data_IF_739862347932
#
_entry.id   IF_739862347932
#
_cell.length_a   1.000
_cell.length_b   1.000
_cell.length_c   1.000
_cell.angle_alpha   90.00
_cell.angle_beta   90.00
_cell.angle_gamma   90.00
#
_symmetry.space_group_name_H-M   'P 1'
#
loop_
_entity.id
_entity.type
_entity.pdbx_description
1 polymer ?
#
# COMPACT_ATOMS: atom_id res chain seq x y z
N UNK A 1 -27.97 -7.46 -14.34
CA UNK A 1 -27.31 -5.72 -13.67
C UNK A 1 -26.21 -6.24 -12.37
N UNK A 2 -25.40 -5.99 -12.33
CA UNK A 2 -24.38 -6.20 -11.88
C UNK A 2 -24.16 -5.07 -10.94
N UNK A 3 -24.16 -4.72 -9.33
CA UNK A 3 -23.80 -4.01 -8.44
C UNK A 3 -22.80 -3.39 -8.38
N UNK A 4 -22.59 -1.84 -8.50
CA UNK A 4 -21.82 -1.50 -8.62
C UNK A 4 -20.67 -2.16 -7.21
N UNK A 5 -19.48 -2.53 -7.30
CA UNK A 5 -18.43 -3.21 -6.58
C UNK A 5 -17.96 -1.95 -5.36
N UNK A 6 -18.64 -1.16 -4.76
CA UNK A 6 -18.11 -1.10 -3.67
C UNK A 6 -17.00 -1.95 -2.60
N UNK A 7 -16.29 -1.87 -2.91
CA UNK A 7 -15.39 -2.37 -1.59
C UNK A 7 -16.24 -2.75 -0.41
N UNK A 8 -15.68 -3.72 0.09
CA UNK A 8 -16.47 -3.83 1.68
C UNK A 8 -15.56 -3.24 2.27
N UNK A 9 -16.48 -2.36 3.25
CA UNK A 9 -15.68 -1.59 4.20
C UNK A 9 -15.01 -2.61 5.05
N UNK A 10 -15.16 -3.36 5.35
CA UNK A 10 -14.71 -5.22 5.92
C UNK A 10 -13.25 -4.77 5.39
N UNK A 11 -13.03 -4.92 3.97
CA UNK A 11 -11.38 -4.70 3.51
C UNK A 11 -10.57 -3.62 3.78
N UNK A 12 -10.70 -2.78 4.97
CA UNK A 12 -10.12 -1.58 5.14
C UNK A 12 -9.41 -2.15 6.46
N UNK A 13 -8.09 -2.12 6.59
CA UNK A 13 -7.57 -2.29 7.80
C UNK A 13 -7.48 -0.80 9.01
N UNK A 14 -7.27 -1.52 9.96
CA UNK A 14 -7.71 -0.11 10.75
C UNK A 14 -5.69 0.42 10.94
N UNK A 15 -5.76 1.25 11.27
CA UNK A 15 -4.49 2.16 11.95
C UNK A 15 -3.68 1.76 12.95
N UNK A 16 -4.22 1.14 13.44
CA UNK A 16 -3.43 0.30 14.11
C UNK A 16 -3.03 -1.17 14.17
N UNK A 17 -3.33 -1.48 13.02
CA UNK A 17 -3.35 -2.77 12.12
C UNK A 17 -2.41 -2.30 11.04
N UNK A 18 -2.09 -1.60 10.60
CA UNK A 18 -1.43 -0.70 9.99
C UNK A 18 -0.01 -0.01 10.57
N UNK A 19 -0.36 0.82 11.72
CA UNK A 19 0.74 0.76 12.47
C UNK A 19 1.92 -0.71 12.95
N UNK A 20 1.37 -1.52 13.27
CA UNK A 20 1.83 -2.85 13.70
C UNK A 20 3.27 -3.81 12.62
N UNK A 21 2.13 -3.20 11.10
CA UNK A 21 2.77 -3.92 9.85
C UNK A 21 3.60 -3.09 9.44
N UNK A 22 4.02 -1.87 10.10
CA UNK A 22 5.15 -0.74 9.67
C UNK A 22 6.18 -0.67 10.76
N UNK A 23 5.55 -1.57 11.75
CA UNK A 23 6.43 -1.25 12.68
C UNK A 23 6.60 0.44 13.68
N UNK A 24 5.72 1.11 13.51
CA UNK A 24 5.38 2.60 13.93
C UNK A 24 4.52 2.50 14.74
N UNK A 25 4.07 1.52 16.20
CA UNK A 25 3.16 1.37 16.93
C UNK A 25 3.71 2.17 18.54
N UNK A 26 4.88 3.12 18.59
CA UNK A 26 5.22 3.37 19.75
C UNK A 26 5.52 4.93 19.01
N UNK A 27 5.53 5.83 17.71
CA UNK A 27 5.39 6.65 17.07
C UNK A 27 4.62 7.78 16.60
N UNK A 28 4.12 8.24 17.90
CA UNK A 28 3.03 9.66 17.82
C UNK A 28 3.08 10.75 16.61
N UNK A 29 4.36 10.82 16.35
CA UNK A 29 4.70 11.99 15.58
C UNK A 29 4.29 11.47 13.78
N UNK A 30 4.45 10.05 13.74
CA UNK A 30 4.03 9.51 12.13
C UNK A 30 2.35 8.90 12.13
N UNK A 31 1.63 9.54 13.01
CA UNK A 31 0.61 9.32 13.25
C UNK A 31 -0.42 9.92 11.98
N UNK A 32 0.44 11.09 11.60
CA UNK A 32 -0.78 11.87 10.36
C UNK A 32 -0.02 11.29 9.16
N UNK A 33 1.20 10.86 9.01
CA UNK A 33 2.06 10.11 8.21
C UNK A 33 1.24 8.58 7.76
N UNK A 34 1.19 7.98 8.79
CA UNK A 34 0.43 6.41 8.21
C UNK A 34 -1.15 6.91 8.14
N UNK A 35 -2.00 7.61 8.94
CA UNK A 35 -3.66 8.15 8.32
C UNK A 35 -3.43 8.69 6.50
N UNK A 36 -2.70 9.08 6.40
CA UNK A 36 -2.55 9.98 5.23
C UNK A 36 -1.59 8.78 4.01
N UNK A 37 -0.73 8.06 4.55
CA UNK A 37 -0.39 6.71 3.31
C UNK A 37 -1.34 5.55 3.26
N UNK A 38 -1.97 5.39 4.53
CA UNK A 38 -2.84 4.46 4.40
C UNK A 38 -4.10 5.10 3.03
N UNK A 39 -4.59 5.93 3.39
CA UNK A 39 -5.40 6.72 2.67
C UNK A 39 -5.42 6.34 1.12
N UNK A 40 -4.18 7.52 1.02
CA UNK A 40 -3.60 7.06 -0.67
C UNK A 40 -3.51 5.70 -0.68
N UNK A 41 -2.95 4.74 -0.63
CA UNK A 41 -3.31 3.06 -0.32
C UNK A 41 -4.49 2.62 -0.65
N UNK A 42 -5.60 3.09 -0.16
CA UNK A 42 -6.94 2.41 -0.23
C UNK A 42 -7.41 3.44 -1.45
N UNK A 43 -7.23 4.34 -1.75
CA UNK A 43 -7.57 5.27 -2.97
C UNK A 43 -7.09 4.66 -3.92
N UNK A 44 -5.75 4.85 -4.02
CA UNK A 44 -4.91 3.98 -5.75
C UNK A 44 -5.41 2.43 -5.70
N UNK A 45 -5.62 1.77 -4.59
CA UNK A 45 -6.05 0.37 -4.99
C UNK A 45 -7.86 0.20 -5.05
N UNK A 46 -8.35 1.21 -5.37
CA UNK A 46 -10.13 0.86 -5.04
C UNK A 46 -9.85 1.58 -6.75
N UNK A 47 -9.33 2.88 -7.21
CA UNK A 47 -9.00 3.26 -8.59
C UNK A 47 -8.83 1.86 -9.14
N UNK A 48 -7.32 1.24 -9.26
CA UNK A 48 -6.85 0.32 -10.05
C UNK A 48 -7.60 -1.46 -10.11
N UNK A 49 -8.82 -1.37 -8.73
CA UNK A 49 -9.60 -2.06 -8.62
C UNK A 49 -10.77 -2.01 -9.25
N UNK A 50 -11.35 -1.03 -9.77
CA UNK A 50 -13.04 -0.57 -9.83
C UNK A 50 -13.57 -1.46 -10.78
N UNK A 51 -12.69 -2.16 -11.72
CA UNK A 51 -13.68 -2.81 -12.63
C UNK A 51 -13.08 -4.26 -12.76
N UNK A 52 -12.95 -5.47 -11.73
CA UNK A 52 -12.26 -6.57 -11.64
C UNK A 52 -13.12 -7.63 -12.44
N UNK A 53 -12.41 -8.46 -13.59
CA UNK A 53 -13.38 -9.70 -14.29
C UNK A 53 -13.48 -10.58 -12.80
N UNK A 54 -13.63 -10.46 -11.73
CA UNK A 54 -14.00 -11.49 -10.56
C UNK A 54 -14.06 -10.77 -9.31
N UNK A 55 -14.80 -11.58 -8.24
CA UNK A 55 -14.77 -10.93 -7.47
C UNK A 55 -13.45 -10.95 -6.50
N UNK A 56 -12.82 -9.89 -6.14
CA UNK A 56 -11.76 -9.76 -5.18
C UNK A 56 -12.20 -9.87 -3.74
N UNK A 57 -11.79 -10.94 -3.00
CA UNK A 57 -11.56 -11.58 -1.51
C UNK A 57 -11.49 -10.56 -0.69
N UNK A 58 -12.03 -9.80 0.09
CA UNK A 58 -11.75 -9.01 1.37
C UNK A 58 -10.16 -8.81 2.18
N UNK A 59 -10.22 -9.70 2.86
CA UNK A 59 -9.16 -10.45 2.99
C UNK A 59 -7.84 -10.23 2.20
N UNK A 60 -7.63 -10.75 0.79
CA UNK A 60 -6.79 -9.79 0.24
C UNK A 60 -6.47 -8.68 -0.39
N UNK A 61 -7.89 -7.84 -0.51
CA UNK A 61 -7.47 -6.62 -0.86
C UNK A 61 -7.12 -5.61 0.41
N UNK A 62 -7.51 -6.65 1.91
CA UNK A 62 -6.87 -5.67 2.79
C UNK A 62 -5.40 -6.23 2.80
N UNK A 63 -5.28 -7.09 2.45
CA UNK A 63 -3.45 -7.19 2.71
C UNK A 63 -2.70 -6.61 1.93
N UNK A 64 -3.13 -6.36 0.36
CA UNK A 64 -3.14 -5.22 -0.67
C UNK A 64 -2.76 -4.33 -0.15
N UNK A 65 -4.01 -3.69 0.49
CA UNK A 65 -3.65 -2.03 0.96
C UNK A 65 -2.47 -1.77 2.40
N UNK A 66 -2.70 -2.92 2.85
CA UNK A 66 -1.41 -3.30 4.30
C UNK A 66 0.15 -2.79 3.38
N UNK A 67 0.41 -3.61 2.32
CA UNK A 67 1.58 -4.10 1.51
C UNK A 67 1.59 -2.59 0.60
N UNK A 68 0.98 -1.89 0.09
CA UNK A 68 1.19 -0.77 -0.83
C UNK A 68 0.83 0.54 0.47
N UNK A 69 0.19 0.52 1.27
CA UNK A 69 0.54 1.52 2.53
C UNK A 69 1.98 1.47 3.02
N UNK A 70 2.30 0.22 3.11
CA UNK A 70 3.92 0.66 3.61
C UNK A 70 4.78 0.73 2.75
N UNK A 71 4.33 0.35 1.11
CA UNK A 71 5.39 1.11 0.30
C UNK A 71 5.99 2.69 0.22
N UNK A 72 4.83 3.25 0.51
CA UNK A 72 4.30 4.93 0.10
C UNK A 72 4.70 4.90 1.97
N UNK A 73 4.59 4.41 2.76
CA UNK A 73 5.27 4.93 4.06
C UNK A 73 6.52 5.26 4.46
N UNK A 74 7.22 4.07 3.55
CA UNK A 74 8.73 3.63 3.38
C UNK A 74 9.34 4.55 2.31
N UNK A 75 8.80 5.06 1.47
CA UNK A 75 9.05 6.23 0.70
C UNK A 75 8.98 6.91 1.06
N UNK A 76 8.07 7.62 2.11
CA UNK A 76 8.08 9.13 2.81
C UNK A 76 8.99 9.12 4.01
N UNK A 77 9.00 8.40 4.56
CA UNK A 77 9.29 7.89 6.38
C UNK A 77 10.42 7.00 5.88
N UNK A 78 10.96 6.23 5.44
CA UNK A 78 11.70 5.48 5.41
C UNK A 78 13.55 6.20 5.42
N UNK A 79 14.61 5.14 6.15
CA UNK A 79 15.86 5.54 6.36
C UNK A 79 16.54 4.99 5.03
N UNK A 80 16.52 6.12 3.90
CA UNK A 80 17.75 5.98 2.65
C UNK A 80 18.69 6.12 2.74
N UNK A 81 19.63 4.74 3.50
CA UNK A 81 20.72 5.33 3.49
C UNK A 81 21.67 3.63 3.05
N UNK A 82 21.85 3.70 1.15
CA UNK A 82 22.76 2.66 0.71
C UNK A 82 23.83 3.13 0.58
N UNK A 83 25.36 2.08 1.24
CA UNK A 83 26.53 1.89 0.45
C UNK A 83 26.98 1.83 -1.14
N UNK A 84 26.94 3.18 -1.65
CA UNK A 84 27.40 2.59 -2.69
C UNK A 84 28.78 1.23 -3.36
N UNK A 85 28.87 1.41 -3.88
CA UNK A 85 30.21 0.56 -4.76
C UNK A 85 31.33 1.62 -4.64
N UNK A 86 31.57 2.79 -4.17
CA UNK A 86 32.34 3.64 -3.53
C UNK A 86 32.73 3.65 -2.16
N UNK A 87 31.36 2.54 -1.44
CA UNK A 87 32.05 2.98 0.06
C UNK A 87 30.88 4.45 0.36
N UNK A 88 30.51 5.46 -0.22
CA UNK A 88 29.59 6.69 -0.11
C UNK A 88 28.77 5.66 0.67
N UNK A 89 28.21 6.69 1.75
CA UNK A 89 26.72 6.36 2.34
C UNK A 89 25.65 7.41 1.81
N UNK A 90 24.73 7.26 0.32
CA UNK A 90 23.97 7.95 -0.51
C UNK A 90 22.48 7.74 0.10
N UNK A 91 21.72 8.66 0.45
CA UNK A 91 20.39 8.86 0.85
C UNK A 91 19.45 8.80 -1.01
N UNK A 92 18.83 7.19 -0.77
CA UNK A 92 18.04 7.45 -2.39
C UNK A 92 16.69 6.56 -1.51
N UNK A 93 15.59 7.63 -1.69
CA UNK A 93 14.32 7.49 -1.60
C UNK A 93 13.99 5.76 -2.44
N UNK A 94 13.31 5.13 -1.81
CA UNK A 94 12.34 4.22 -2.76
C UNK A 94 11.43 4.87 -3.83
N UNK A 95 12.43 4.37 -5.16
CA UNK A 95 11.84 5.22 -6.28
C UNK A 95 10.98 3.78 -6.78
N UNK A 96 10.39 2.82 -6.37
CA UNK A 96 9.80 1.71 -6.87
C UNK A 96 7.83 2.13 -6.84
N UNK A 97 7.50 2.16 -7.74
CA UNK A 97 5.96 2.70 -7.82
C UNK A 97 5.55 1.89 -6.58
N UNK A 98 4.83 2.13 -6.06
CA UNK A 98 4.14 1.44 -5.35
C UNK A 98 3.16 0.38 -5.19
N UNK A 99 2.86 -0.06 -6.69
CA UNK A 99 1.88 -0.97 -7.40
C UNK A 99 2.84 -2.29 -7.63
N UNK A 100 4.14 -2.08 -7.70
CA UNK A 100 4.74 -3.29 -7.67
C UNK A 100 4.61 -4.20 -6.95
N UNK A 101 4.16 -3.79 -5.60
CA UNK A 101 4.46 -5.18 -4.55
C UNK A 101 3.40 -5.78 -4.42
N UNK A 102 2.10 -5.76 -5.14
CA UNK A 102 0.62 -6.10 -5.48
C UNK A 102 0.60 -6.60 -6.96
N UNK A 103 0.81 -5.92 -8.08
CA UNK A 103 0.65 -6.48 -9.55
C UNK A 103 1.09 -7.26 -10.11
N UNK A 104 1.34 -8.20 -9.46
CA UNK A 104 1.46 -9.60 -9.61
C UNK A 104 -0.23 -10.06 -9.24
N UNK A 105 -0.03 -9.91 -8.30
CA UNK A 105 -1.46 -10.65 -8.02
C UNK A 105 -3.10 -10.14 -8.18
N UNK A 106 -2.86 -8.70 -8.62
CA UNK A 106 -3.84 -7.48 -8.67
C UNK A 106 -4.04 -7.84 -10.49
N UNK A 107 -3.59 -8.10 -11.53
CA UNK A 107 -3.27 -9.31 -12.57
C UNK A 107 -4.22 -10.34 -12.59
N UNK A 108 -4.45 -10.87 -11.68
CA UNK A 108 -5.46 -12.25 -11.57
C UNK A 108 -6.97 -11.21 -11.05
N UNK A 109 -7.20 -10.47 -11.52
CA UNK A 109 -8.47 -9.91 -10.96
C UNK A 109 -8.65 -8.66 -11.83
N UNK A 110 -7.70 -8.06 -12.66
CA UNK A 110 -7.93 -6.58 -13.88
C UNK A 110 -7.34 -7.04 -14.69
N UNK A 111 -7.37 -7.03 -16.00
CA UNK A 111 -6.69 -6.34 -16.72
C UNK A 111 -6.27 -5.12 -16.64
N UNK A 112 -4.87 -5.14 -17.48
CA UNK A 112 -4.21 -4.06 -17.91
C UNK A 112 -5.02 -3.77 -19.28
N UNK A 113 -5.64 -2.30 -19.50
CA UNK A 113 -6.11 -2.10 -20.95
C UNK A 113 -4.74 -0.88 -21.20
#
# INVERSE_FOLDING_TARGET
MTAPATPPEDAVPSLEEFASFVGAENDDTKTVALTRDLAAAVELLNDFCKDPYKPIPPATMRRWYLKVGAEMFDENNGPSQYTDRFENVVTARSSRDPMNVVIREVRRYVSFI
#
